data_IF_160099215148
#
_entry.id   IF_160099215148
#
_cell.length_a   1.000
_cell.length_b   1.000
_cell.length_c   1.000
_cell.angle_alpha   90.00
_cell.angle_beta   90.00
_cell.angle_gamma   90.00
#
_symmetry.space_group_name_H-M   'P 1'
#
loop_
_entity.id
_entity.type
_entity.pdbx_description
1 polymer ?
#
# COMPACT_ATOMS: atom_id res chain seq x y z
N UNK A 1 13.60 -17.26 20.73
CA UNK A 1 13.23 -16.80 22.21
C UNK A 1 13.32 -14.98 21.99
N UNK A 2 12.53 -14.89 22.55
CA UNK A 2 12.36 -13.05 23.20
C UNK A 2 12.66 -12.49 22.41
N UNK A 3 11.59 -12.15 21.33
CA UNK A 3 11.49 -10.57 20.39
C UNK A 3 10.77 -9.88 22.18
N UNK A 4 11.75 -9.17 22.47
CA UNK A 4 11.07 -8.30 23.80
C UNK A 4 10.49 -7.44 23.42
N UNK A 5 9.60 -6.90 23.62
CA UNK A 5 8.68 -5.79 23.57
C UNK A 5 9.71 -4.57 23.95
N UNK A 6 10.15 -3.63 22.93
CA UNK A 6 11.11 -2.88 22.94
C UNK A 6 10.11 -1.60 23.05
N UNK A 7 9.81 -1.21 24.51
CA UNK A 7 8.11 -0.18 24.54
C UNK A 7 8.62 0.97 24.66
N UNK A 8 10.09 0.95 23.77
CA UNK A 8 11.09 2.29 23.86
C UNK A 8 10.73 2.66 22.36
N UNK A 9 10.59 2.20 21.73
CA UNK A 9 10.45 2.82 20.18
C UNK A 9 9.89 4.37 20.01
N UNK A 10 9.81 5.07 19.20
CA UNK A 10 9.21 6.49 18.76
C UNK A 10 7.95 6.03 18.30
N UNK A 11 7.84 5.25 17.99
CA UNK A 11 6.35 4.88 16.98
C UNK A 11 5.70 4.40 18.36
N UNK A 12 6.01 3.85 19.37
CA UNK A 12 4.99 3.48 20.52
C UNK A 12 4.35 5.00 21.12
N UNK A 13 5.20 5.55 21.48
CA UNK A 13 4.76 6.92 21.74
C UNK A 13 3.67 7.89 20.89
N UNK A 14 4.25 7.13 19.42
CA UNK A 14 3.28 8.32 18.41
C UNK A 14 1.58 7.42 18.06
N UNK A 15 1.92 6.61 18.54
CA UNK A 15 0.41 5.74 18.65
C UNK A 15 -0.26 6.16 19.92
N UNK A 16 0.53 5.85 20.85
CA UNK A 16 0.02 6.36 22.20
C UNK A 16 -0.44 7.98 22.37
N UNK A 17 0.10 8.81 21.86
CA UNK A 17 -0.55 10.46 21.15
C UNK A 17 -1.78 10.41 20.63
N UNK A 18 -1.60 9.47 19.55
CA UNK A 18 -2.38 9.53 18.80
C UNK A 18 -3.71 8.60 19.10
N UNK A 19 -4.08 7.39 19.88
CA UNK A 19 -5.26 7.21 20.86
C UNK A 19 -5.67 8.57 21.65
N UNK A 20 -4.29 8.92 22.34
CA UNK A 20 -4.86 9.70 23.31
C UNK A 20 -5.76 11.21 22.25
N UNK A 21 -5.53 11.57 21.45
CA UNK A 21 -5.80 12.06 20.34
C UNK A 21 -7.26 11.64 20.07
N UNK A 22 -7.85 10.43 19.59
CA UNK A 22 -8.92 10.09 19.50
C UNK A 22 -9.52 9.50 20.49
N UNK A 23 -9.28 9.48 21.65
CA UNK A 23 -10.02 9.74 23.05
C UNK A 23 -10.90 11.03 23.20
N UNK A 24 -10.15 11.89 22.84
CA UNK A 24 -10.31 13.30 23.00
C UNK A 24 -11.42 14.05 21.90
N UNK A 25 -11.10 13.50 20.90
CA UNK A 25 -11.99 14.23 19.79
C UNK A 25 -12.80 13.51 19.39
N UNK A 26 -12.86 11.90 19.73
CA UNK A 26 -14.25 11.12 19.91
C UNK A 26 -14.82 10.98 18.33
N UNK A 27 -14.50 10.35 17.49
CA UNK A 27 -14.80 10.28 16.44
C UNK A 27 -15.61 9.48 16.10
N UNK A 28 -16.89 9.75 15.30
CA UNK A 28 -17.96 8.61 14.91
C UNK A 28 -17.27 7.13 14.44
N UNK A 29 -16.53 7.61 13.71
CA UNK A 29 -15.49 6.01 12.42
C UNK A 29 -14.00 6.43 12.97
N UNK A 30 -13.57 5.52 13.23
CA UNK A 30 -12.08 5.26 12.75
C UNK A 30 -11.67 4.18 11.80
N UNK A 31 -10.84 4.86 11.26
CA UNK A 31 -10.51 3.24 10.41
C UNK A 31 -8.45 3.51 10.32
N UNK A 32 -7.79 2.56 11.09
CA UNK A 32 -6.59 2.26 11.32
C UNK A 32 -6.12 0.88 10.46
N UNK A 33 -5.33 1.53 9.56
CA UNK A 33 -4.55 0.44 8.64
C UNK A 33 -2.92 -0.15 9.54
N UNK A 34 -2.37 -1.29 9.66
CA UNK A 34 -1.29 -1.60 10.15
C UNK A 34 -0.97 -2.77 9.63
N UNK A 35 0.43 -3.39 10.05
CA UNK A 35 0.32 -5.06 9.26
C UNK A 35 -0.44 -5.66 9.83
N UNK A 36 -0.46 -7.14 9.64
CA UNK A 36 -1.16 -8.22 9.64
C UNK A 36 -1.33 -8.94 10.99
N UNK A 37 0.11 -8.86 11.56
CA UNK A 37 0.08 -9.39 12.81
C UNK A 37 0.16 -8.18 14.38
N UNK A 38 -0.83 -6.93 13.89
CA UNK A 38 -0.91 -5.93 14.93
C UNK A 38 -1.66 -6.16 15.98
N UNK A 39 -1.73 -6.01 16.87
CA UNK A 39 -3.23 -6.67 17.88
C UNK A 39 -3.84 -5.83 18.47
N UNK A 40 -4.89 -5.66 17.55
CA UNK A 40 -6.06 -5.01 17.25
C UNK A 40 -6.91 -4.85 18.32
N UNK A 41 -6.98 -5.57 19.06
CA UNK A 41 -7.82 -5.36 20.22
C UNK A 41 -7.34 -5.10 21.58
N UNK A 42 -5.94 -4.41 21.32
CA UNK A 42 -5.11 -3.05 21.77
C UNK A 42 -6.26 -1.59 21.63
N UNK A 43 -6.92 -1.51 20.69
CA UNK A 43 -7.62 -0.59 20.45
C UNK A 43 -8.91 -0.54 21.47
N UNK A 44 -10.00 -1.82 22.06
CA UNK A 44 -11.08 -1.49 22.72
C UNK A 44 -10.25 -1.25 23.96
N UNK A 45 -9.28 -2.24 24.25
CA UNK A 45 -9.03 -1.80 26.14
C UNK A 45 -8.73 0.19 25.70
N UNK A 46 -7.30 0.26 24.85
CA UNK A 46 -7.00 1.91 25.21
C UNK A 46 -8.44 3.08 24.34
N UNK A 47 -8.89 2.67 24.09
CA UNK A 47 -10.21 3.71 23.65
C UNK A 47 -11.34 3.59 24.81
N UNK A 48 -11.83 2.17 25.15
CA UNK A 48 -12.99 2.19 26.32
C UNK A 48 -12.71 1.93 27.63
N UNK A 49 -11.19 1.76 27.80
CA UNK A 49 -11.17 2.19 29.63
C UNK A 49 -11.18 3.82 29.85
N UNK A 50 -12.04 3.27 31.58
CA UNK A 50 -12.19 4.59 32.15
C UNK A 50 -13.50 5.38 31.38
N UNK A 51 -14.27 4.83 30.04
CA UNK A 51 -15.58 5.57 30.06
C UNK A 51 -16.75 4.53 30.52
N UNK A 52 -17.28 5.39 31.48
CA UNK A 52 -18.28 4.63 32.53
C UNK A 52 -19.70 4.45 31.55
N UNK A 53 -19.79 5.44 30.60
CA UNK A 53 -21.06 5.16 29.12
C UNK A 53 -20.46 3.92 28.37
N UNK A 54 -21.81 3.11 28.34
CA UNK A 54 -21.44 2.18 27.55
C UNK A 54 -21.86 2.78 25.31
N UNK A 55 -22.41 3.14 26.06
CA UNK A 55 -23.05 4.06 24.90
C UNK A 55 -21.68 4.96 24.06
N UNK A 56 -20.86 5.34 25.05
CA UNK A 56 -19.55 5.87 24.45
C UNK A 56 -18.30 4.58 23.94
N UNK A 57 -18.17 3.55 24.24
CA UNK A 57 -17.37 3.08 23.80
C UNK A 57 -17.45 2.20 22.14
N UNK A 58 -16.49 2.35 22.36
CA UNK A 58 -16.15 1.95 20.66
C UNK A 58 -16.39 0.69 20.01
N UNK A 59 -16.69 0.07 19.31
CA UNK A 59 -16.96 -1.66 18.82
C UNK A 59 -15.86 -1.45 18.02
N UNK A 60 -15.16 -2.83 18.20
CA UNK A 60 -13.56 -2.83 17.48
C UNK A 60 -14.11 -3.93 16.39
N UNK A 61 -13.82 -3.74 15.06
CA UNK A 61 -13.83 -4.63 13.90
C UNK A 61 -12.46 -4.83 13.27
N UNK A 62 -12.22 -5.78 13.03
CA UNK A 62 -10.60 -5.61 12.16
C UNK A 62 -10.68 -7.24 10.95
N UNK A 63 -10.11 -6.43 9.73
CA UNK A 63 -10.57 -7.46 8.43
C UNK A 63 -8.78 -7.82 8.28
N UNK A 64 -8.38 -8.57 7.30
CA UNK A 64 -7.13 -8.71 6.61
C UNK A 64 -7.41 -8.70 5.03
N UNK A 65 -7.10 -7.99 4.26
CA UNK A 65 -7.31 -7.48 3.70
C UNK A 65 -5.92 -7.37 2.72
N UNK A 66 -5.68 -8.37 1.25
CA UNK A 66 -4.46 -8.09 0.33
C UNK A 66 -5.01 -7.22 -0.94
N UNK A 67 -4.10 -6.40 -1.15
CA UNK A 67 -4.36 -5.35 -2.49
C UNK A 67 -4.64 -6.85 -4.01
N UNK A 68 -4.24 -7.89 -3.61
CA UNK A 68 -4.55 -8.67 -4.83
C UNK A 68 -5.90 -8.91 -4.79
N UNK A 69 -6.26 -8.98 -4.00
CA UNK A 69 -7.57 -10.18 -3.85
C UNK A 69 -9.14 -8.82 -4.04
N UNK A 70 -8.24 -7.47 -4.35
CA UNK A 70 -8.75 -6.53 -4.96
C UNK A 70 -8.64 -6.16 -6.52
N UNK A 71 -8.08 -6.65 -7.30
CA UNK A 71 -7.46 -6.54 -8.59
C UNK A 71 -6.57 -5.85 -8.41
N UNK A 72 -5.52 -5.93 -7.70
CA UNK A 72 -4.64 -4.69 -8.20
C UNK A 72 -3.21 -6.11 -8.43
N UNK A 73 -2.79 -6.11 -8.91
CA UNK A 73 -1.33 -6.67 -9.25
C UNK A 73 0.34 -6.72 -8.33
N UNK A 74 -0.34 -6.32 -6.98
CA UNK A 74 0.87 -5.54 -6.20
C UNK A 74 0.37 -6.64 -4.91
N UNK A 75 1.14 -7.30 -4.61
CA UNK A 75 0.84 -7.45 -2.95
C UNK A 75 1.12 -6.69 -1.80
N UNK A 76 0.03 -6.64 -1.14
CA UNK A 76 0.21 -5.82 0.18
C UNK A 76 -1.14 -6.15 0.80
N UNK A 77 -0.48 -7.11 2.05
CA UNK A 77 -1.63 -8.08 2.86
C UNK A 77 -1.42 -6.83 4.02
N UNK A 78 -2.57 -6.32 4.66
CA UNK A 78 -2.75 -5.29 5.71
C UNK A 78 -3.92 -5.69 6.40
N UNK A 79 -3.33 -5.47 7.69
CA UNK A 79 -5.02 -5.54 8.45
C UNK A 79 -5.87 -4.13 8.84
N UNK A 80 -6.79 -4.22 8.45
CA UNK A 80 -7.59 -3.11 8.59
C UNK A 80 -8.88 -3.59 9.94
N UNK A 81 -8.73 -1.89 10.64
CA UNK A 81 -9.47 -2.17 12.05
C UNK A 81 -10.62 -0.78 11.42
N UNK A 82 -11.55 -1.01 11.97
CA UNK A 82 -12.55 -0.04 12.25
C UNK A 82 -13.56 -0.24 13.55
N UNK A 83 -13.16 1.24 13.86
CA UNK A 83 -13.89 1.02 15.57
C UNK A 83 -15.14 2.26 15.30
N UNK A 84 -15.98 2.03 15.32
CA UNK A 84 -17.21 2.91 15.49
C UNK A 84 -17.53 2.61 17.09
N UNK A 85 -18.10 4.03 17.38
CA UNK A 85 -18.60 4.39 18.61
C UNK A 85 -19.91 4.48 18.50
N UNK A 86 -20.18 4.05 19.34
CA UNK A 86 -21.62 3.03 19.90
C UNK A 86 -22.41 4.40 20.44
N UNK A 87 -22.17 5.84 20.24
CA UNK A 87 -23.02 6.49 20.61
C UNK A 87 -24.43 7.18 19.82
N UNK A 88 -25.43 6.98 20.56
CA UNK A 88 -26.94 7.27 19.89
C UNK A 88 -26.58 8.50 19.26
N UNK A 89 -25.93 9.26 18.92
CA UNK A 89 -25.85 10.62 18.25
C UNK A 89 -25.64 10.73 16.76
N UNK A 90 -25.74 9.09 15.85
CA UNK A 90 -25.68 9.55 14.67
C UNK A 90 -25.19 8.58 13.85
N UNK A 91 -24.22 7.43 13.91
CA UNK A 91 -24.27 5.99 13.75
C UNK A 91 -24.63 4.90 13.32
N UNK A 92 -25.84 4.58 12.79
CA UNK A 92 -26.45 3.59 12.45
C UNK A 92 -25.39 2.47 11.77
N UNK A 93 -25.61 1.33 11.73
CA UNK A 93 -24.97 0.10 10.87
C UNK A 93 -26.45 -0.54 10.77
N UNK A 94 -26.37 -0.46 9.62
CA UNK A 94 -27.55 -1.43 9.06
C UNK A 94 -26.96 -2.54 8.89
N UNK A 95 -25.74 -2.88 8.94
CA UNK A 95 -25.23 -4.50 8.59
C UNK A 95 -23.96 -4.50 9.62
N UNK A 96 -23.85 -5.56 10.19
CA UNK A 96 -22.68 -5.45 11.13
C UNK A 96 -21.39 -5.75 10.09
N UNK A 97 -20.62 -5.15 10.35
CA UNK A 97 -19.12 -5.46 9.98
C UNK A 97 -18.33 -6.95 9.63
N UNK A 98 -18.61 -7.13 8.48
CA UNK A 98 -18.19 -8.39 8.08
C UNK A 98 -16.83 -8.46 7.03
N UNK A 99 -15.90 -9.39 7.48
CA UNK A 99 -14.84 -9.03 6.74
C UNK A 99 -15.27 -10.05 5.26
N UNK A 100 -16.13 -11.05 5.94
CA UNK A 100 -16.75 -12.25 4.65
C UNK A 100 -17.48 -11.45 3.71
N UNK A 101 -18.38 -10.24 4.44
CA UNK A 101 -19.25 -9.90 3.46
C UNK A 101 -18.59 -8.28 2.80
N UNK A 102 -17.07 -8.07 3.20
CA UNK A 102 -16.28 -6.78 2.62
C UNK A 102 -15.82 -7.33 0.84
N UNK A 103 -15.02 -8.83 1.44
CA UNK A 103 -14.84 -9.72 0.32
C UNK A 103 -15.52 -10.29 -0.66
N UNK A 104 -17.05 -10.33 -0.68
CA UNK A 104 -17.81 -10.56 -1.44
C UNK A 104 -18.25 -9.53 -2.11
N UNK A 105 -18.05 -7.82 -1.69
CA UNK A 105 -18.63 -7.19 -2.59
C UNK A 105 -17.35 -6.00 -2.61
N UNK A 106 -16.41 -6.14 -2.29
CA UNK A 106 -14.95 -5.91 -2.95
C UNK A 106 -14.16 -6.66 -3.88
N UNK A 107 -14.19 -7.55 -3.60
CA UNK A 107 -13.08 -8.91 -4.56
C UNK A 107 -13.38 -8.72 -5.83
N UNK A 108 -12.55 -8.32 -6.60
CA UNK A 108 -12.03 -8.15 -8.21
C UNK A 108 -11.53 -9.44 -8.35
N UNK A 109 -11.51 -10.16 -9.51
CA UNK A 109 -10.46 -10.80 -10.25
C UNK A 109 -9.62 -10.29 -10.79
N UNK A 110 -8.08 -10.82 -10.20
CA UNK A 110 -6.56 -10.02 -11.14
C UNK A 110 -6.39 -10.23 -12.33
N UNK A 111 -6.90 -9.86 -12.95
CA UNK A 111 -6.70 -10.07 -14.73
C UNK A 111 -4.96 -9.35 -15.00
N UNK A 112 -4.70 -8.39 -14.33
CA UNK A 112 -3.21 -7.91 -14.86
C UNK A 112 -2.17 -8.10 -13.54
N UNK A 113 -1.12 -8.18 -14.54
CA UNK A 113 0.17 -8.43 -13.85
C UNK A 113 1.13 -7.30 -13.32
N UNK A 114 1.97 -7.39 -12.96
CA UNK A 114 2.58 -6.12 -12.46
C UNK A 114 3.48 -5.19 -13.70
N UNK A 115 3.52 -5.62 -14.72
CA UNK A 115 3.85 -4.81 -15.48
C UNK A 115 3.07 -3.76 -15.87
N UNK A 116 1.82 -3.72 -15.49
CA UNK A 116 0.94 -2.28 -15.50
C UNK A 116 1.45 -1.39 -14.99
N UNK A 117 2.19 -1.66 -13.99
CA UNK A 117 3.22 -0.50 -13.61
C UNK A 117 4.47 0.21 -14.09
N UNK A 118 5.19 -0.88 -14.86
CA UNK A 118 6.38 -0.30 -15.22
C UNK A 118 6.17 0.10 -17.11
N UNK A 119 5.55 1.15 -17.08
CA UNK A 119 5.57 1.79 -18.14
C UNK A 119 6.08 3.23 -18.59
N UNK A 120 6.66 3.56 -17.87
CA UNK A 120 7.44 4.83 -17.93
C UNK A 120 8.08 4.82 -19.08
N UNK A 121 8.72 5.97 -19.35
CA UNK A 121 9.08 6.28 -21.04
C UNK A 121 10.76 5.49 -21.11
N UNK A 122 11.31 5.29 -21.94
CA UNK A 122 12.95 4.95 -21.98
C UNK A 122 13.70 6.08 -21.47
N UNK A 123 13.21 7.33 -21.84
CA UNK A 123 14.40 8.53 -21.62
C UNK A 123 13.48 8.55 -19.85
N UNK A 124 12.83 8.18 -19.54
CA UNK A 124 12.77 8.82 -17.66
C UNK A 124 13.27 7.59 -17.17
N UNK A 125 13.53 5.91 -17.90
CA UNK A 125 14.46 4.55 -17.38
C UNK A 125 15.50 5.32 -17.13
N UNK A 126 16.33 5.33 -18.70
CA UNK A 126 17.59 6.26 -19.06
C UNK A 126 17.97 7.27 -17.70
N UNK A 127 17.26 8.25 -17.34
CA UNK A 127 17.41 9.30 -16.15
C UNK A 127 17.86 8.45 -15.15
N UNK A 128 17.01 7.97 -14.90
CA UNK A 128 17.07 7.09 -13.28
C UNK A 128 17.48 6.34 -13.33
N UNK A 129 18.29 5.44 -14.32
CA UNK A 129 19.31 5.02 -14.40
C UNK A 129 21.05 5.47 -14.26
N UNK A 130 21.05 6.80 -14.83
CA UNK A 130 22.06 7.59 -15.13
C UNK A 130 22.33 8.12 -13.84
N UNK A 131 21.00 8.76 -13.19
CA UNK A 131 20.88 8.97 -11.53
C UNK A 131 21.62 7.58 -10.74
N UNK A 132 21.27 6.57 -10.68
CA UNK A 132 21.14 5.48 -9.60
C UNK A 132 22.87 5.16 -9.92
N UNK A 133 23.21 5.30 -11.04
CA UNK A 133 24.92 4.90 -11.34
C UNK A 133 26.06 5.94 -10.93
N UNK A 134 25.20 7.04 -10.96
CA UNK A 134 26.08 8.15 -9.89
C UNK A 134 26.15 7.92 -8.91
N UNK A 135 24.96 7.91 -8.03
CA UNK A 135 24.83 7.52 -6.75
C UNK A 135 26.36 6.19 -6.27
N UNK A 136 25.75 5.37 -7.35
CA UNK A 136 26.62 4.05 -6.80
C UNK A 136 28.21 4.55 -7.11
N UNK A 137 28.10 4.84 -7.35
CA UNK A 137 30.18 5.53 -8.53
C UNK A 137 30.69 6.75 -7.34
N UNK A 138 29.80 7.35 -6.98
CA UNK A 138 30.18 8.20 -5.67
C UNK A 138 30.95 7.46 -4.91
N UNK A 139 30.10 6.10 -4.40
CA UNK A 139 30.97 4.73 -3.43
C UNK A 139 32.25 4.32 -4.29
N UNK A 140 32.58 4.24 -5.61
CA UNK A 140 32.91 3.43 -5.92
C UNK A 140 33.98 4.17 -7.09
N UNK A 141 34.93 4.42 -7.00
CA UNK A 141 35.55 5.61 -7.90
C UNK A 141 36.13 5.81 -8.97
N UNK A 142 35.43 4.68 -10.00
CA UNK A 142 35.94 4.43 -11.35
C UNK A 142 35.41 3.78 -12.15
N UNK A 143 34.03 4.56 -12.61
CA UNK A 143 33.27 3.96 -14.23
C UNK A 143 33.14 5.58 -14.96
N UNK A 144 34.33 5.42 -15.83
CA UNK A 144 33.60 6.34 -16.99
C UNK A 144 32.20 5.72 -17.85
N UNK A 145 31.35 6.21 -17.33
CA UNK A 145 30.29 6.24 -17.97
C UNK A 145 28.78 5.42 -17.41
N UNK A 146 27.93 5.53 -17.96
CA UNK A 146 26.40 4.88 -17.43
C UNK A 146 26.73 3.51 -17.45
N UNK A 147 26.84 2.57 -16.56
CA UNK A 147 26.74 0.91 -17.28
C UNK A 147 25.15 0.49 -18.18
N UNK A 148 26.00 -0.32 -19.54
CA UNK A 148 24.61 -0.71 -20.06
C UNK A 148 23.72 -1.82 -19.31
N UNK A 149 24.36 -2.71 -18.41
CA UNK A 149 23.27 -3.08 -17.90
C UNK A 149 22.64 -2.59 -16.38
N UNK A 150 21.70 -3.16 -15.64
CA UNK A 150 21.45 -2.08 -14.39
C UNK A 150 22.07 -3.84 -13.46
N UNK A 151 22.14 -4.93 -13.51
CA UNK A 151 22.93 -5.59 -12.54
C UNK A 151 24.00 -5.01 -12.33
N UNK A 152 25.16 -4.33 -13.44
CA UNK A 152 26.51 -3.95 -13.04
C UNK A 152 26.50 -2.41 -11.87
N UNK A 153 25.26 -2.04 -11.80
CA UNK A 153 24.60 -0.76 -10.38
C UNK A 153 23.96 -2.03 -9.13
N UNK A 154 24.07 -3.24 -8.53
CA UNK A 154 23.50 -3.95 -8.26
C UNK A 154 25.00 -4.08 -7.09
N UNK A 155 24.66 -4.47 -5.76
CA UNK A 155 25.69 -4.09 -4.42
C UNK A 155 25.61 -6.11 -4.91
N UNK A 156 27.05 -6.58 -4.23
CA UNK A 156 27.56 -7.60 -3.97
C UNK A 156 26.21 -8.23 -3.01
N UNK A 157 25.37 -8.22 -2.59
CA UNK A 157 24.08 -8.91 -1.64
C UNK A 157 23.06 -8.55 -2.39
N UNK A 158 23.09 -7.61 -3.29
CA UNK A 158 21.94 -7.86 -4.33
C UNK A 158 21.86 -8.29 -5.30
N UNK A 159 23.10 -8.49 -5.69
CA UNK A 159 23.78 -9.53 -6.72
C UNK A 159 23.38 -11.13 -6.42
N UNK A 160 23.45 -11.60 -5.27
CA UNK A 160 23.50 -12.58 -4.65
C UNK A 160 22.29 -13.26 -4.69
N UNK A 161 21.27 -11.99 -4.53
CA UNK A 161 19.98 -12.26 -4.58
C UNK A 161 19.23 -12.49 -5.91
N UNK A 162 19.43 -12.06 -6.68
CA UNK A 162 19.06 -11.90 -8.10
C UNK A 162 19.68 -13.23 -8.51
N UNK A 163 20.63 -13.66 -8.45
CA UNK A 163 21.06 -14.79 -8.70
C UNK A 163 20.62 -16.44 -8.33
N UNK A 164 19.94 -16.09 -7.39
CA UNK A 164 18.87 -17.06 -6.21
C UNK A 164 17.66 -17.18 -6.85
N UNK A 165 17.23 -15.81 -7.22
CA UNK A 165 16.09 -15.75 -7.97
C UNK A 165 15.97 -16.22 -8.99
N UNK A 166 17.28 -15.91 -10.25
CA UNK A 166 17.02 -16.31 -11.78
C UNK A 166 17.24 -18.10 -11.62
N UNK A 167 18.05 -18.52 -10.53
CA UNK A 167 18.26 -19.92 -10.37
C UNK A 167 17.08 -20.83 -10.07
N UNK A 168 15.86 -20.17 -9.19
CA UNK A 168 14.27 -20.76 -9.07
C UNK A 168 13.60 -20.34 -10.34
N UNK A 169 14.15 -19.38 -10.90
CA UNK A 169 13.43 -19.25 -12.49
C UNK A 169 13.14 -20.52 -13.52
N UNK A 170 14.81 -20.72 -13.71
CA UNK A 170 15.12 -21.56 -14.34
C UNK A 170 14.58 -23.29 -13.95
N UNK A 171 14.66 -23.12 -12.54
CA UNK A 171 13.51 -24.57 -12.62
C UNK A 171 12.04 -24.45 -12.40
N UNK A 172 11.69 -23.18 -12.33
CA UNK A 172 10.31 -23.67 -12.82
C UNK A 172 9.45 -23.22 -13.90
N UNK A 173 10.43 -23.20 -14.91
CA UNK A 173 10.47 -23.42 -15.84
C UNK A 173 9.96 -22.42 -17.12
N UNK A 174 9.52 -20.54 -16.42
CA UNK A 174 9.30 -19.82 -16.64
C UNK A 174 9.90 -18.60 -17.68
N UNK A 175 9.21 -18.47 -19.15
CA UNK A 175 9.98 -17.52 -19.60
C UNK A 175 9.48 -16.17 -19.33
N UNK A 176 8.65 -15.85 -18.60
CA UNK A 176 8.36 -14.53 -18.25
C UNK A 176 9.19 -14.21 -16.89
N UNK A 177 9.36 -12.65 -17.14
CA UNK A 177 9.72 -11.54 -16.20
C UNK A 177 9.74 -11.94 -14.72
N UNK A 178 10.18 -11.87 -13.69
CA UNK A 178 10.32 -12.25 -12.68
C UNK A 178 10.06 -10.59 -11.44
N UNK A 179 9.08 -9.88 -10.60
CA UNK A 179 9.42 -9.06 -9.67
C UNK A 179 10.23 -9.65 -8.69
N UNK A 180 10.91 -8.58 -7.98
CA UNK A 180 11.70 -9.16 -6.85
C UNK A 180 11.62 -7.61 -6.20
N UNK A 181 11.71 -7.87 -4.45
CA UNK A 181 12.43 -6.67 -3.65
C UNK A 181 13.86 -6.88 -3.29
N UNK A 182 14.66 -6.54 -3.64
CA UNK A 182 16.25 -6.25 -3.44
C UNK A 182 16.71 -5.73 -1.90
N UNK A 183 16.08 -5.63 -1.50
CA UNK A 183 16.04 -4.53 -0.03
C UNK A 183 15.98 -5.55 0.92
N UNK A 184 14.68 -6.67 0.50
CA UNK A 184 14.52 -7.93 1.45
C UNK A 184 15.76 -9.08 1.28
N UNK A 185 15.91 -9.76 2.41
CA UNK A 185 16.74 -10.94 2.31
C UNK A 185 15.27 -12.16 2.15
N UNK A 186 16.23 -12.96 1.29
CA UNK A 186 15.45 -14.29 0.62
C UNK A 186 14.90 -15.06 1.50
N UNK A 187 14.72 -15.12 2.47
CA UNK A 187 14.09 -16.22 3.79
C UNK A 187 12.57 -15.28 3.86
N UNK A 188 12.60 -14.20 3.36
CA UNK A 188 11.13 -13.55 3.39
C UNK A 188 9.96 -13.37 1.99
N UNK A 189 10.74 -14.29 1.26
CA UNK A 189 10.13 -14.61 -0.14
C UNK A 189 10.42 -13.08 -1.12
N UNK A 190 10.64 -12.22 -1.49
CA UNK A 190 10.98 -10.79 -1.62
C UNK A 190 10.78 -10.95 -3.06
N UNK A 191 10.10 -12.04 -4.08
CA UNK A 191 9.77 -12.42 -5.24
C UNK A 191 8.80 -12.69 -5.63
N UNK A 192 7.94 -12.54 -6.53
CA UNK A 192 6.67 -13.16 -7.14
C UNK A 192 7.34 -14.14 -8.86
N UNK A 193 6.40 -14.98 -8.27
CA UNK A 193 6.58 -16.05 -9.61
C UNK A 193 5.33 -15.90 -10.46
N UNK A 194 4.31 -15.18 -9.97
CA UNK A 194 2.77 -15.16 -10.75
C UNK A 194 2.56 -13.67 -10.77
N UNK A 195 3.69 -13.16 -11.85
CA UNK A 195 3.94 -11.48 -12.02
C UNK A 195 3.21 -10.79 -11.44
N UNK A 196 3.35 -10.90 -9.94
CA UNK A 196 2.64 -9.71 -9.07
C UNK A 196 4.16 -9.06 -8.39
N UNK A 197 3.73 -7.63 -8.14
CA UNK A 197 4.83 -7.08 -7.26
C UNK A 197 4.74 -7.49 -6.08
N UNK A 198 5.85 -7.70 -5.36
CA UNK A 198 5.54 -7.76 -3.97
C UNK A 198 5.61 -6.71 -3.42
N UNK A 199 4.94 -6.93 -1.82
CA UNK A 199 5.27 -6.20 -0.78
C UNK A 199 6.07 -5.22 -0.96
N UNK A 200 5.13 -3.79 -1.59
CA UNK A 200 5.99 -2.94 -0.48
C UNK A 200 6.50 -2.13 0.93
N UNK A 201 7.72 -1.89 1.02
CA UNK A 201 7.85 -1.38 2.64
C UNK A 201 9.48 -0.51 2.55
N UNK A 202 8.80 0.36 3.09
CA UNK A 202 9.94 1.85 3.50
C UNK A 202 10.98 1.88 2.59
N UNK A 203 11.85 0.35 2.46
CA UNK A 203 13.02 0.39 1.75
C UNK A 203 13.08 -0.19 0.53
N UNK A 204 11.84 -0.80 0.10
CA UNK A 204 11.75 -1.85 -1.45
C UNK A 204 12.54 -1.00 -2.09
N UNK A 205 13.19 -1.87 -2.86
CA UNK A 205 14.08 -2.01 -4.07
C UNK A 205 13.41 -2.93 -5.21
N UNK A 206 12.19 -2.42 -5.67
CA UNK A 206 11.51 -3.14 -6.78
C UNK A 206 12.35 -3.80 -8.18
N UNK A 207 12.82 -4.40 -8.32
CA UNK A 207 13.18 -4.75 -9.75
C UNK A 207 12.70 -5.50 -10.28
N UNK A 208 12.32 -5.56 -11.52
CA UNK A 208 11.79 -6.72 -12.77
C UNK A 208 13.56 -6.84 -13.06
N UNK A 209 13.29 -8.86 -13.03
CA UNK A 209 14.32 -9.73 -13.88
C UNK A 209 13.67 -10.22 -14.84
N UNK A 210 14.38 -9.98 -15.79
CA UNK A 210 13.65 -10.49 -17.37
C UNK A 210 14.69 -11.49 -17.63
N UNK A 211 14.78 -12.27 -18.61
CA UNK A 211 15.46 -13.38 -18.99
C UNK A 211 15.90 -12.93 -19.97
N UNK A 212 15.73 -11.77 -20.80
CA UNK A 212 16.86 -11.23 -21.65
C UNK A 212 16.98 -9.77 -20.64
N UNK A 213 18.55 -10.24 -20.04
CA UNK A 213 19.28 -8.80 -18.80
C UNK A 213 19.31 -8.04 -19.71
N UNK A 214 18.93 -7.49 -20.68
CA UNK A 214 18.62 -6.13 -21.68
C UNK A 214 17.41 -5.36 -21.30
N UNK A 215 16.31 -6.19 -20.82
CA UNK A 215 14.92 -5.80 -20.14
C UNK A 215 14.69 -5.48 -18.41
N UNK A 216 15.58 -6.00 -17.94
CA UNK A 216 16.17 -5.96 -16.93
C UNK A 216 16.42 -4.33 -16.20
N UNK A 217 15.36 -4.11 -15.56
CA UNK A 217 15.47 -2.82 -14.83
C UNK A 217 14.81 -2.44 -13.22
N UNK A 218 15.17 -1.09 -12.45
CA UNK A 218 14.57 -0.98 -11.52
C UNK A 218 13.38 -0.18 -11.84
N UNK A 219 12.64 -0.05 -10.74
CA UNK A 219 11.02 0.30 -10.80
C UNK A 219 11.98 2.17 -10.65
N UNK A 220 11.13 2.78 -11.39
CA UNK A 220 11.53 4.51 -11.32
C UNK A 220 10.41 5.46 -9.98
N UNK A 221 10.66 6.60 -9.58
CA UNK A 221 9.88 7.20 -8.44
C UNK A 221 8.14 7.04 -9.37
N UNK A 222 8.27 7.23 -10.19
CA UNK A 222 6.49 7.17 -10.72
C UNK A 222 5.94 6.05 -10.43
N UNK A 223 6.66 5.24 -11.08
CA UNK A 223 6.19 3.45 -11.33
C UNK A 223 5.43 2.93 -9.76
N UNK A 224 6.56 3.62 -8.57
CA UNK A 224 6.25 3.07 -7.40
C UNK A 224 4.72 3.68 -6.82
N UNK A 225 4.28 4.61 -7.38
CA UNK A 225 3.39 5.69 -6.94
C UNK A 225 1.86 4.80 -7.87
N UNK A 226 2.19 4.63 -8.66
CA UNK A 226 1.54 3.82 -9.46
C UNK A 226 1.52 2.49 -9.37
N UNK A 227 1.64 1.48 -7.80
CA UNK A 227 2.18 0.78 -7.60
C UNK A 227 1.20 0.20 -6.49
N UNK A 228 1.10 1.70 -5.94
CA UNK A 228 -0.14 1.92 -4.69
C UNK A 228 -1.58 2.61 -5.45
N UNK A 229 -1.09 2.50 -6.84
CA UNK A 229 -2.94 3.57 -7.39
C UNK A 229 -3.05 4.70 -7.45
N UNK A 230 -1.79 5.30 -6.78
CA UNK A 230 -2.02 6.92 -6.94
C UNK A 230 -2.60 7.03 -8.41
N UNK A 231 -3.51 7.98 -9.11
CA UNK A 231 -3.63 8.68 -10.58
C UNK A 231 -2.31 8.85 -11.24
N UNK A 232 -1.35 8.59 -10.95
CA UNK A 232 -0.09 9.33 -11.65
C UNK A 232 0.32 8.40 -13.32
N UNK A 233 -0.18 7.79 -13.49
CA UNK A 233 -0.38 6.59 -14.64
C UNK A 233 -1.58 6.49 -15.65
N UNK A 234 -2.17 7.32 -15.44
CA UNK A 234 -3.89 7.37 -16.20
C UNK A 234 -3.71 7.43 -17.37
N UNK A 235 -4.14 6.43 -18.31
CA UNK A 235 -4.19 6.54 -19.71
C UNK A 235 -4.20 8.11 -20.54
N UNK A 236 -5.43 8.71 -20.02
CA UNK A 236 -5.89 9.77 -20.57
C UNK A 236 -5.41 11.30 -20.13
N UNK A 237 -4.09 11.23 -19.54
CA UNK A 237 -3.64 12.60 -19.10
C UNK A 237 -4.08 13.67 -18.56
N UNK A 238 -5.49 13.27 -18.32
CA UNK A 238 -6.71 14.34 -17.57
C UNK A 238 -6.01 14.91 -16.37
N UNK A 239 -5.83 13.57 -15.11
CA UNK A 239 -5.87 13.84 -13.89
C UNK A 239 -4.47 13.96 -13.57
N UNK A 240 -3.21 13.85 -14.00
CA UNK A 240 -2.05 14.26 -14.08
C UNK A 240 -1.73 15.80 -14.21
N UNK A 241 -2.80 16.17 -14.87
CA UNK A 241 -2.14 17.40 -14.94
C UNK A 241 -2.94 18.55 -14.16
N UNK A 242 -4.27 18.16 -12.86
CA UNK A 242 -4.59 18.79 -12.38
C UNK A 242 -3.87 18.81 -11.31
N UNK A 243 -3.06 17.49 -10.52
CA UNK A 243 -2.19 17.52 -9.62
C UNK A 243 -0.87 17.94 -9.82
N UNK A 244 -0.24 18.87 -9.59
CA UNK A 244 1.02 19.55 -9.90
C UNK A 244 2.25 18.57 -9.42
N UNK A 245 1.82 17.05 -9.56
CA UNK A 245 3.05 15.97 -9.43
C UNK A 245 3.99 16.05 -10.55
N UNK A 246 4.09 16.70 -11.29
CA UNK A 246 5.06 16.67 -12.29
C UNK A 246 5.97 17.69 -11.33
N UNK A 247 5.09 19.05 -10.90
CA UNK A 247 6.27 19.99 -10.24
C UNK A 247 7.22 19.67 -8.79
N UNK A 248 6.31 18.20 -8.51
CA UNK A 248 7.23 17.26 -7.26
C UNK A 248 8.04 16.34 -7.73
N UNK A 249 7.38 16.11 -9.16
CA UNK A 249 8.64 14.77 -9.93
C UNK A 249 9.47 15.55 -10.46
N UNK A 250 9.50 16.46 -10.36
CA UNK A 250 10.71 17.18 -11.56
C UNK A 250 11.89 18.01 -10.34
N UNK A 251 11.72 18.11 -9.56
CA UNK A 251 12.42 19.09 -8.55
C UNK A 251 13.91 18.55 -8.18
N UNK A 252 13.47 16.57 -8.50
CA UNK A 252 15.25 16.60 -7.40
C UNK A 252 15.52 14.95 -7.33
N UNK A 253 15.48 14.58 -8.58
CA UNK A 253 16.30 13.53 -8.65
C UNK A 253 16.09 12.19 -7.55
N UNK A 254 17.35 11.69 -6.95
CA UNK A 254 17.28 10.71 -6.00
C UNK A 254 16.62 11.12 -4.97
N UNK A 255 16.22 12.12 -4.30
CA UNK A 255 15.71 12.88 -3.05
C UNK A 255 14.04 12.32 -3.09
N UNK A 256 13.50 12.05 -4.98
CA UNK A 256 12.62 11.70 -5.32
C UNK A 256 12.27 10.10 -5.20
N UNK A 257 13.64 9.32 -5.39
CA UNK A 257 13.01 8.41 -5.81
C UNK A 257 12.70 7.75 -4.13
N UNK A 258 13.88 7.97 -3.40
CA UNK A 258 13.83 7.91 -1.87
C UNK A 258 12.80 7.78 -1.00
N UNK A 259 12.16 9.51 -1.75
CA UNK A 259 10.96 9.56 -0.86
C UNK A 259 9.75 8.62 -1.36
N UNK A 260 9.69 8.57 -2.86
CA UNK A 260 8.86 7.78 -3.08
C UNK A 260 8.53 5.88 -2.81
N UNK A 261 9.82 5.67 -2.16
CA UNK A 261 10.21 4.28 -1.94
C UNK A 261 9.07 4.35 -0.35
N UNK A 262 9.70 5.45 0.31
CA UNK A 262 9.16 5.47 2.09
C UNK A 262 7.88 5.63 1.61
N UNK A 263 7.10 7.26 0.55
CA UNK A 263 5.82 6.68 1.19
C UNK A 263 5.01 6.02 0.61
N UNK A 264 5.55 5.12 -0.55
CA UNK A 264 4.87 4.22 -1.14
C UNK A 264 5.33 2.96 0.03
N UNK A 265 5.73 2.76 0.49
CA UNK A 265 6.19 0.97 1.89
C UNK A 265 5.13 1.97 2.70
N UNK A 266 5.24 3.07 3.27
CA UNK A 266 4.25 3.45 4.54
C UNK A 266 2.62 3.76 4.38
N UNK A 267 2.38 4.38 2.90
CA UNK A 267 1.66 4.56 2.69
C UNK A 267 0.31 3.44 2.16
N UNK A 268 -0.88 3.45 1.99
CA UNK A 268 -2.20 3.10 2.27
C UNK A 268 -2.16 2.59 0.33
N UNK A 269 -2.55 1.22 -0.08
CA UNK A 269 -3.25 1.19 -0.97
C UNK A 269 -4.47 2.04 -1.11
N UNK A 270 -4.55 3.10 -2.18
CA UNK A 270 -5.33 4.01 -2.85
C UNK A 270 -6.80 2.83 -2.75
N UNK A 271 -6.72 1.55 -3.60
CA UNK A 271 -7.76 1.26 -3.91
C UNK A 271 -8.19 0.69 -2.75
N UNK A 272 -7.35 0.22 -2.17
CA UNK A 272 -7.78 -0.76 -0.76
C UNK A 272 -8.69 -0.14 0.58
N UNK A 273 -7.83 0.97 0.81
CA UNK A 273 -8.56 2.08 1.39
C UNK A 273 -9.81 2.40 0.36
N UNK A 274 -9.76 3.02 -0.82
CA UNK A 274 -10.92 3.57 -1.09
C UNK A 274 -12.20 2.40 -1.26
N UNK A 275 -12.14 1.11 -1.32
CA UNK A 275 -13.36 0.23 -1.10
C UNK A 275 -13.57 -0.38 0.12
N UNK A 276 -12.51 0.04 1.16
CA UNK A 276 -13.00 -0.10 2.60
C UNK A 276 -13.98 0.68 3.01
N UNK A 277 -13.69 2.32 2.79
CA UNK A 277 -14.49 3.59 2.58
C UNK A 277 -15.59 3.32 2.20
N UNK A 278 -16.08 3.06 1.26
CA UNK A 278 -17.09 2.62 0.35
C UNK A 278 -17.69 1.54 1.04
N UNK A 279 -17.29 0.45 1.59
CA UNK A 279 -17.62 -0.59 2.26
C UNK A 279 -18.50 -0.22 3.40
N UNK A 280 -17.74 0.56 4.56
CA UNK A 280 -17.68 1.08 5.82
C UNK A 280 -19.11 2.71 5.72
N UNK A 281 -19.22 3.35 4.61
CA UNK A 281 -20.47 4.44 4.28
C UNK A 281 -21.20 3.86 4.30
N UNK A 282 -21.35 2.86 3.30
CA UNK A 282 -22.56 2.10 2.48
C UNK A 282 -23.26 1.24 3.67
N UNK A 283 -22.55 1.13 4.77
CA UNK A 283 -22.93 -0.25 6.03
C UNK A 283 -23.15 1.25 6.89
N UNK A 284 -22.81 2.18 7.02
CA UNK A 284 -23.49 3.31 7.80
C UNK A 284 -24.38 3.84 7.79
N UNK A 285 -25.72 4.38 7.96
CA UNK A 285 -26.98 5.47 7.87
C UNK A 285 -26.21 6.57 9.28
N UNK A 286 -26.34 7.61 8.68
CA UNK A 286 -26.54 8.69 9.65
C UNK A 286 -27.24 9.11 9.50
N UNK A 287 -28.12 9.11 11.22
CA UNK A 287 -29.34 9.05 11.52
C UNK A 287 -28.87 11.11 12.09
N UNK A 288 -28.98 11.75 11.08
CA UNK A 288 -29.55 13.31 11.11
C UNK A 288 -30.64 13.59 12.24
N UNK A 289 -30.32 13.71 13.59
CA UNK A 289 -31.10 14.45 14.56
C UNK A 289 -32.52 15.50 13.99
N UNK A 290 -33.24 15.04 13.83
CA UNK A 290 -34.54 16.54 13.25
C UNK A 290 -34.80 16.89 12.33
N UNK A 291 -34.20 16.29 10.71
CA UNK A 291 -34.58 16.79 9.69
C UNK A 291 -35.27 16.05 8.61
N UNK A 292 -35.68 14.55 9.15
CA UNK A 292 -36.09 14.06 8.11
C UNK A 292 -37.41 13.54 8.75
N UNK A 293 -38.32 14.49 9.83
CA UNK A 293 -40.16 13.89 9.29
C UNK A 293 -40.49 14.01 7.81
N UNK A 294 -41.06 13.02 7.73
CA UNK A 294 -41.57 13.13 6.03
C UNK A 294 -40.68 12.75 4.89
N UNK A 295 -40.06 11.78 4.91
CA UNK A 295 -39.91 11.36 3.45
C UNK A 295 -40.82 9.80 2.95
N UNK A 296 -42.23 9.53 3.29
CA UNK A 296 -42.71 8.49 2.47
C UNK A 296 -42.40 9.12 1.39
N UNK A 297 -41.39 8.00 0.07
CA UNK A 297 -41.34 8.20 -1.08
C UNK A 297 -39.84 8.02 -1.81
N UNK A 298 -38.85 7.51 -0.57
CA UNK A 298 -37.71 7.04 -1.46
C UNK A 298 -38.10 5.61 -1.92
N UNK A 299 -38.47 5.64 -3.59
CA UNK A 299 -38.55 5.08 -4.63
C UNK A 299 -37.44 4.27 -4.68
N UNK A 300 -37.06 3.15 -4.35
CA UNK A 300 -35.88 2.07 -4.55
C UNK A 300 -34.93 2.63 -5.82
N UNK A 301 -33.65 2.72 -5.45
CA UNK A 301 -32.78 2.98 -6.40
C UNK A 301 -32.71 2.13 -7.61
N UNK A 302 -32.26 2.29 -8.71
CA UNK A 302 -32.59 1.11 -9.90
C UNK A 302 -31.38 0.79 -9.81
N UNK A 303 -31.19 -0.62 -9.78
CA UNK A 303 -30.13 -1.52 -10.25
C UNK A 303 -29.34 -1.52 -11.24
N UNK A 304 -28.18 -1.50 -10.96
CA UNK A 304 -27.19 -0.93 -11.93
C UNK A 304 -26.79 -2.06 -12.38
N UNK A 305 -27.41 -2.64 -13.57
CA UNK A 305 -26.68 -3.98 -14.54
C UNK A 305 -25.39 -3.33 -15.11
#
# INVERSE_FOLDING_TARGET
>A
MGSGWRFLDNSVLVFLAWIYMMRSVRPLVIIHECTPLFPYKVFELLLNTGISDPQQHYTVNSMISCSTSLGVPCKRKRRYTVLRCNCSAGAFTTRPFSEKHFHEVAAVPLELDGLVFFRDSRDAVADHKAYFAREVSMVASSCNGVPWSWRALLSASQMARLREVCKWRRTSCTDDGVFLSLAQGISHQPYSLDRRVPTLIQNSLIYFCHPDEFRDRMATPLEYYGMQLFPVMLPTGHWAKDIEFDEILSRSGMLEFNRARRLCGNGMSVVSIGKLLAYVLGTTHMVAQGIFEDTEGIQSLPEFG
#
